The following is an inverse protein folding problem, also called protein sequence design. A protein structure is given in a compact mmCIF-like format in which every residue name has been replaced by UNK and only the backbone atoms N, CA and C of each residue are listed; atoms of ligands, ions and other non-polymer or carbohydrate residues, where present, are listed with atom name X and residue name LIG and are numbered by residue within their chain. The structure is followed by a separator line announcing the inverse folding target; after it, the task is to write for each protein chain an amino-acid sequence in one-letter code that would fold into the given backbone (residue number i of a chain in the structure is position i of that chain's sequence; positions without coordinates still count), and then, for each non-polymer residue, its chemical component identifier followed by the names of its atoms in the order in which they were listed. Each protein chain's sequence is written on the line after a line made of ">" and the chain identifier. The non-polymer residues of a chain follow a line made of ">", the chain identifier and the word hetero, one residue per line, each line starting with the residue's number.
data_IF_584178829672
#
_entry.id   IF_584178829672
#
_cell.length_a   1.000
_cell.length_b   1.000
_cell.length_c   1.000
_cell.angle_alpha   90.00
_cell.angle_beta   90.00
_cell.angle_gamma   90.00
#
_symmetry.space_group_name_H-M   'P 1'
#
loop_
_entity.id
_entity.type
_entity.pdbx_description
1 polymer ?
#
# COMPACT_ATOMS: atom_id res chain seq x y z
N UNK A 1 86.44 10.60 9.90
CA UNK A 1 86.14 9.31 10.39
C UNK A 1 84.32 9.46 10.56
N UNK A 2 83.41 9.78 8.92
CA UNK A 2 82.08 10.46 9.07
C UNK A 2 81.44 9.28 8.98
N UNK A 3 80.43 8.89 10.17
CA UNK A 3 79.29 7.77 10.27
C UNK A 3 78.26 8.46 9.14
N UNK A 4 77.61 7.36 8.23
CA UNK A 4 76.52 7.90 7.68
C UNK A 4 75.39 6.71 8.65
N UNK A 5 74.60 7.36 8.66
CA UNK A 5 73.20 6.61 9.61
C UNK A 5 72.40 6.72 8.37
N UNK A 6 71.48 5.33 7.72
CA UNK A 6 71.04 5.24 6.82
C UNK A 6 69.55 4.80 7.90
N UNK A 7 68.70 5.94 7.78
CA UNK A 7 67.27 5.62 8.24
C UNK A 7 66.17 4.83 6.74
N UNK A 8 66.20 3.71 7.80
CA UNK A 8 65.28 2.98 6.27
C UNK A 8 63.73 3.32 6.98
N UNK A 9 62.86 3.72 6.34
CA UNK A 9 61.15 4.17 6.30
C UNK A 9 60.67 2.61 5.87
N UNK A 10 60.19 2.02 7.00
CA UNK A 10 59.31 0.88 6.59
C UNK A 10 57.69 1.49 6.49
N UNK A 11 57.55 1.54 5.27
CA UNK A 11 56.03 2.00 4.55
C UNK A 11 55.18 0.62 4.40
N UNK A 12 54.74 0.79 5.85
CA UNK A 12 53.03 0.00 5.68
C UNK A 12 52.21 -0.15 5.46
N UNK A 13 52.06 -0.54 3.70
CA UNK A 13 50.68 -0.68 2.96
C UNK A 13 49.57 -1.06 3.71
N UNK A 14 49.00 -0.28 4.74
CA UNK A 14 47.38 -1.14 4.96
C UNK A 14 46.83 -0.74 3.59
N UNK A 15 46.33 -2.18 3.35
CA UNK A 15 45.43 -2.23 2.17
C UNK A 15 44.11 -2.44 3.13
N UNK A 16 43.35 -1.52 3.20
CA UNK A 16 41.79 -1.43 3.24
C UNK A 16 41.53 -2.36 1.86
N UNK A 17 41.14 -3.08 2.30
CA UNK A 17 40.48 -4.00 1.27
C UNK A 17 38.61 -3.94 1.81
N UNK A 18 38.33 -2.81 1.04
CA UNK A 18 36.10 -2.29 1.28
C UNK A 18 36.23 -3.74 0.69
N UNK A 19 36.00 -4.82 1.41
CA UNK A 19 34.40 -6.06 1.13
C UNK A 19 33.15 -5.33 0.38
N UNK A 20 33.32 -5.17 -0.98
CA UNK A 20 31.77 -5.00 -1.49
C UNK A 20 31.45 -6.36 -1.66
N UNK A 21 30.36 -6.03 -0.43
CA UNK A 21 29.71 -6.90 0.00
C UNK A 21 28.43 -6.93 -0.93
N UNK A 22 28.81 -8.05 -2.05
CA UNK A 22 27.87 -7.88 -2.89
C UNK A 22 26.55 -8.71 -2.35
N UNK A 23 25.63 -7.92 -2.88
CA UNK A 23 24.34 -8.56 -2.16
C UNK A 23 23.80 -10.18 -2.94
N UNK A 24 23.37 -10.71 -1.98
CA UNK A 24 23.25 -12.04 -3.22
C UNK A 24 22.41 -11.99 -4.36
N UNK A 25 22.19 -12.76 -5.15
CA UNK A 25 21.08 -12.83 -6.45
C UNK A 25 20.10 -12.73 -5.63
N UNK A 26 18.98 -12.60 -5.76
CA UNK A 26 17.23 -12.73 -5.28
C UNK A 26 16.81 -13.52 -6.28
N UNK A 27 17.06 -15.41 -5.91
CA UNK A 27 16.09 -16.34 -6.37
C UNK A 27 14.85 -16.37 -6.66
N UNK A 28 14.19 -16.20 -7.84
CA UNK A 28 12.69 -15.96 -8.38
C UNK A 28 12.36 -17.37 -8.94
N UNK A 29 11.50 -18.06 -8.38
CA UNK A 29 11.02 -19.57 -9.10
C UNK A 29 10.40 -18.87 -9.94
N UNK A 30 9.78 -18.30 -9.71
CA UNK A 30 8.11 -17.85 -10.77
C UNK A 30 7.46 -16.79 -10.38
N UNK A 31 7.44 -15.36 -11.66
CA UNK A 31 6.72 -14.41 -11.52
C UNK A 31 5.83 -14.42 -12.91
N UNK A 32 4.71 -13.49 -12.25
CA UNK A 32 3.74 -13.10 -13.62
C UNK A 32 3.01 -11.87 -13.23
N UNK A 33 1.77 -11.39 -14.01
CA UNK A 33 0.58 -10.47 -13.42
C UNK A 33 -0.66 -11.41 -14.26
N UNK A 34 -1.68 -11.28 -13.49
CA UNK A 34 -3.09 -11.01 -14.10
C UNK A 34 -3.79 -10.14 -13.55
N UNK A 35 -5.22 -10.38 -14.07
CA UNK A 35 -6.50 -9.46 -13.46
C UNK A 35 -7.37 -10.66 -12.18
N UNK A 36 -7.77 -9.38 -11.66
CA UNK A 36 -8.52 -10.18 -10.20
C UNK A 36 -9.53 -9.70 -10.08
N UNK A 37 -11.06 -10.19 -10.42
CA UNK A 37 -12.43 -9.25 -9.93
C UNK A 37 -12.52 -8.36 -11.36
N UNK A 38 -13.51 -7.81 -11.40
CA UNK A 38 -13.40 -6.63 -12.32
C UNK A 38 -15.32 -7.21 -12.84
N UNK A 39 -15.50 -5.83 -13.50
CA UNK A 39 -17.27 -6.11 -14.70
C UNK A 39 -16.71 -6.39 -16.00
N UNK A 40 -17.96 -7.01 -16.41
CA UNK A 40 -17.73 -7.08 -17.58
C UNK A 40 -19.30 -6.25 -18.14
N UNK A 41 -19.39 -5.07 -18.77
CA UNK A 41 -20.31 -4.32 -19.72
C UNK A 41 -20.54 -4.65 -21.03
N UNK A 42 -21.99 -5.21 -21.68
CA UNK A 42 -21.88 -5.07 -22.57
C UNK A 42 -23.33 -4.17 -23.38
N UNK A 43 -23.17 -3.63 -24.46
CA UNK A 43 -24.28 -2.69 -24.85
C UNK A 43 -25.24 -3.19 -25.48
N UNK A 44 -26.30 -2.88 -25.84
CA UNK A 44 -27.22 -3.41 -26.55
C UNK A 44 -27.01 -3.38 -27.65
N UNK A 45 -27.70 -4.41 -28.70
CA UNK A 45 -27.74 -4.38 -30.04
C UNK A 45 -26.22 -5.72 -30.56
N UNK A 46 -25.81 -5.75 -32.05
CA UNK A 46 -25.36 -6.58 -32.38
C UNK A 46 -23.73 -5.78 -33.13
N UNK A 47 -22.77 -6.16 -32.80
CA UNK A 47 -21.66 -4.96 -33.32
C UNK A 47 -21.88 -5.18 -35.41
N UNK A 48 -21.42 -4.42 -35.45
CA UNK A 48 -21.48 -3.83 -36.68
C UNK A 48 -19.42 -3.17 -36.96
N UNK A 49 -19.17 -4.67 -37.95
CA UNK A 49 -17.62 -4.06 -37.71
C UNK A 49 -17.54 -2.71 -39.00
N UNK A 50 -18.67 -2.37 -39.46
CA UNK A 50 -18.97 -1.79 -40.88
C UNK A 50 -19.35 -0.30 -40.54
N UNK A 51 -19.43 0.43 -39.39
CA UNK A 51 -20.72 1.50 -39.09
C UNK A 51 -20.95 2.45 -40.29
N UNK A 52 -22.25 3.09 -39.92
CA UNK A 52 -22.61 3.89 -41.21
C UNK A 52 -21.93 5.35 -41.80
N UNK A 53 -21.04 5.78 -40.49
CA UNK A 53 -19.84 6.74 -40.59
C UNK A 53 -19.09 5.89 -41.61
N UNK A 54 -18.37 5.34 -41.49
CA UNK A 54 -18.01 4.68 -42.34
C UNK A 54 -18.12 4.34 -44.01
N UNK A 55 -19.49 4.32 -44.26
CA UNK A 55 -19.98 4.08 -45.06
C UNK A 55 -20.47 5.36 -46.27
N UNK A 56 -20.84 6.26 -45.51
CA UNK A 56 -20.72 7.66 -46.12
C UNK A 56 -19.83 8.42 -46.13
N UNK A 57 -18.93 7.83 -45.85
CA UNK A 57 -17.56 9.00 -46.33
C UNK A 57 -17.17 10.33 -45.68
N UNK A 58 -18.21 10.38 -44.57
CA UNK A 58 -18.33 11.82 -44.36
C UNK A 58 -17.13 12.39 -43.43
N UNK A 59 -15.99 11.52 -43.42
CA UNK A 59 -14.54 11.96 -42.57
C UNK A 59 -13.68 10.90 -43.21
N UNK A 60 -12.25 11.19 -43.52
CA UNK A 60 -10.94 10.16 -43.76
C UNK A 60 -10.59 10.01 -42.36
N UNK A 61 -10.57 10.81 -41.31
CA UNK A 61 -10.25 10.22 -39.71
C UNK A 61 -10.02 9.44 -39.15
N UNK A 62 -8.91 8.53 -39.11
CA UNK A 62 -9.55 7.24 -38.06
C UNK A 62 -10.10 7.06 -36.40
N UNK A 63 -9.78 8.58 -36.34
CA UNK A 63 -10.45 9.15 -34.74
C UNK A 63 -12.10 9.04 -34.84
N UNK A 64 -12.35 9.43 -36.05
CA UNK A 64 -14.09 10.04 -35.99
C UNK A 64 -14.67 8.28 -36.77
N UNK A 65 -13.89 7.39 -37.01
CA UNK A 65 -14.53 6.03 -37.18
C UNK A 65 -14.15 5.58 -36.00
N UNK A 66 -12.96 5.30 -35.82
CA UNK A 66 -13.17 4.74 -34.27
C UNK A 66 -14.24 5.37 -33.13
N UNK A 67 -14.77 6.41 -33.27
CA UNK A 67 -15.45 6.94 -32.22
C UNK A 67 -17.27 6.81 -32.86
N UNK A 68 -17.54 6.53 -34.05
CA UNK A 68 -18.44 6.13 -34.47
C UNK A 68 -18.92 3.85 -34.19
N UNK A 69 -17.76 3.84 -34.14
CA UNK A 69 -17.59 2.25 -34.23
C UNK A 69 -17.60 2.01 -32.80
N UNK A 70 -17.30 2.63 -31.21
CA UNK A 70 -17.32 2.60 -30.17
C UNK A 70 -18.64 2.90 -29.29
N UNK A 71 -19.49 3.74 -30.06
CA UNK A 71 -20.75 4.13 -30.07
C UNK A 71 -21.78 3.21 -30.58
N UNK A 72 -21.33 2.08 -31.64
CA UNK A 72 -22.34 0.93 -32.10
C UNK A 72 -22.72 0.10 -30.81
N UNK A 73 -23.95 -0.51 -31.83
CA UNK A 73 -24.34 -1.47 -30.38
C UNK A 73 -23.68 -2.70 -30.42
N UNK A 74 -23.59 -3.64 -29.08
CA UNK A 74 -22.57 -4.93 -28.79
C UNK A 74 -21.40 -4.72 -28.94
N UNK A 75 -21.12 -3.69 -28.06
CA UNK A 75 -19.65 -3.32 -27.94
C UNK A 75 -19.67 -3.82 -26.43
N UNK A 76 -18.41 -4.45 -25.74
CA UNK A 76 -18.18 -4.97 -24.57
C UNK A 76 -16.80 -4.04 -24.01
N UNK A 77 -16.96 -4.06 -22.89
CA UNK A 77 -16.21 -2.91 -21.73
C UNK A 77 -15.91 -3.69 -20.99
N UNK A 78 -14.66 -4.47 -20.22
CA UNK A 78 -13.99 -5.00 -19.20
C UNK A 78 -13.09 -4.16 -18.72
N UNK A 79 -13.78 -3.68 -17.51
CA UNK A 79 -13.13 -2.43 -16.30
C UNK A 79 -13.33 -2.83 -14.88
N UNK A 80 -12.38 -1.80 -13.99
CA UNK A 80 -13.35 -1.94 -12.63
C UNK A 80 -12.43 -3.84 -12.25
N UNK A 81 -11.06 -4.27 -12.88
CA UNK A 81 -10.40 -5.27 -12.23
C UNK A 81 -9.48 -4.45 -11.09
N UNK A 82 -8.53 -5.08 -10.71
CA UNK A 82 -7.25 -4.98 -9.74
C UNK A 82 -6.19 -5.65 -10.57
N UNK A 83 -5.28 -5.16 -10.99
CA UNK A 83 -3.98 -5.57 -11.59
C UNK A 83 -2.96 -6.45 -10.77
N UNK A 84 -2.39 -7.46 -10.93
CA UNK A 84 -2.12 -8.09 -9.88
C UNK A 84 -0.31 -8.70 -10.29
N UNK A 85 0.88 -8.23 -9.95
CA UNK A 85 2.01 -8.74 -9.94
C UNK A 85 2.73 -9.36 -8.79
N UNK A 86 3.51 -10.82 -9.42
CA UNK A 86 3.58 -11.51 -8.16
C UNK A 86 5.14 -11.85 -8.90
N UNK A 87 5.58 -12.76 -7.43
CA UNK A 87 6.63 -12.89 -7.76
C UNK A 87 6.99 -14.47 -6.39
N UNK A 88 7.32 -15.32 -6.60
CA UNK A 88 7.37 -16.74 -5.97
C UNK A 88 9.14 -17.03 -5.36
N UNK A 89 9.47 -16.37 -4.89
CA UNK A 89 11.15 -16.99 -4.47
C UNK A 89 11.46 -18.54 -4.74
N UNK A 90 12.81 -18.86 -4.59
CA UNK A 90 12.89 -20.60 -4.72
C UNK A 90 12.65 -20.59 -3.06
N UNK A 91 12.41 -21.98 -2.61
CA UNK A 91 12.28 -22.35 -1.55
C UNK A 91 11.04 -21.23 -0.95
N UNK A 92 9.95 -20.97 -1.81
CA UNK A 92 8.99 -20.33 -0.74
C UNK A 92 8.48 -20.89 0.60
N UNK A 93 8.11 -19.70 1.30
CA UNK A 93 6.94 -19.96 2.49
C UNK A 93 5.66 -20.22 2.13
N UNK A 94 4.71 -21.28 2.61
CA UNK A 94 3.82 -21.31 2.38
C UNK A 94 2.36 -19.78 2.02
N UNK A 95 2.46 -18.95 3.10
CA UNK A 95 1.61 -17.92 3.24
C UNK A 95 2.36 -17.02 2.53
N UNK A 96 1.61 -16.20 1.41
CA UNK A 96 1.82 -15.17 0.25
C UNK A 96 2.07 -13.85 1.23
N UNK A 97 2.64 -12.57 1.05
CA UNK A 97 1.96 -11.43 1.31
C UNK A 97 1.16 -10.60 0.32
N UNK A 98 0.09 -10.03 0.38
CA UNK A 98 -0.71 -9.62 -0.57
C UNK A 98 -0.54 -7.99 -0.12
N UNK A 99 0.11 -7.34 -0.73
CA UNK A 99 0.41 -5.97 -0.62
C UNK A 99 -0.75 -5.18 -1.65
N UNK A 100 -1.71 -4.24 -0.54
CA UNK A 100 -2.72 -2.87 -0.82
C UNK A 100 -2.38 -1.52 -0.73
N UNK A 101 -1.97 -0.83 -1.73
CA UNK A 101 -1.30 0.57 -1.50
C UNK A 101 -2.76 1.25 -0.89
N UNK A 102 -2.43 2.34 -0.25
CA UNK A 102 -3.62 3.35 -0.02
C UNK A 102 -3.90 4.46 -0.92
N UNK A 103 -4.53 5.60 -0.72
CA UNK A 103 -5.22 7.07 -1.79
C UNK A 103 -3.67 7.17 -2.18
N UNK A 104 -4.14 7.95 -3.82
CA UNK A 104 -3.02 8.70 -4.43
C UNK A 104 -1.85 7.43 -4.90
N UNK A 105 -1.54 6.02 -4.57
CA UNK A 105 -1.16 5.56 -4.22
C UNK A 105 -0.96 4.40 -5.76
N UNK A 106 0.23 3.47 -6.16
CA UNK A 106 0.26 2.11 -6.96
C UNK A 106 0.98 1.04 -5.89
N UNK A 107 1.34 -0.19 -6.61
CA UNK A 107 1.68 -0.82 -6.69
C UNK A 107 3.60 -0.69 -6.23
N UNK A 108 3.97 0.47 -6.32
CA UNK A 108 5.26 0.78 -6.54
C UNK A 108 5.48 1.69 -4.85
N UNK A 109 4.39 1.79 -4.24
CA UNK A 109 4.44 1.78 -2.72
C UNK A 109 5.69 1.15 -2.00
N UNK A 110 5.58 -0.20 -2.10
CA UNK A 110 6.32 -1.40 -1.86
C UNK A 110 7.56 -1.47 -2.60
N UNK A 111 7.82 -0.90 -3.80
CA UNK A 111 8.44 -1.34 -4.85
C UNK A 111 9.91 -1.09 -4.17
N UNK A 112 10.57 0.07 -4.79
CA UNK A 112 11.98 0.90 -4.55
C UNK A 112 11.43 1.62 -3.76
N UNK A 113 12.12 2.24 -2.55
CA UNK A 113 12.25 3.14 -2.06
C UNK A 113 12.35 4.62 -2.64
N UNK A 114 11.86 5.78 -2.57
CA UNK A 114 12.41 7.04 -3.29
C UNK A 114 13.61 7.22 -3.34
N UNK A 115 14.59 7.21 -2.09
CA UNK A 115 16.26 6.95 -2.60
C UNK A 115 17.07 5.60 -2.92
N UNK A 116 16.00 4.90 -3.69
CA UNK A 116 16.37 3.78 -4.46
C UNK A 116 17.02 2.60 -3.60
N UNK A 117 16.81 2.56 -2.12
CA UNK A 117 16.71 1.50 -1.63
C UNK A 117 16.03 0.37 -1.71
N UNK A 118 15.97 -1.09 -1.78
CA UNK A 118 14.91 -1.84 -0.97
C UNK A 118 13.91 -1.21 -0.52
N UNK A 119 12.66 -2.07 -1.37
CA UNK A 119 11.55 -1.96 -0.61
C UNK A 119 10.73 -3.37 -0.01
N UNK A 120 9.49 -3.31 0.61
CA UNK A 120 9.13 -4.06 0.86
C UNK A 120 8.75 -5.25 0.24
N UNK A 121 8.66 -5.27 -1.26
CA UNK A 121 8.51 -6.27 -1.96
C UNK A 121 9.60 -7.23 -1.89
N UNK A 122 11.16 -6.50 -2.36
CA UNK A 122 12.31 -7.16 -2.19
C UNK A 122 12.74 -7.74 -0.85
N UNK A 123 12.44 -6.93 0.07
CA UNK A 123 12.74 -7.19 1.75
C UNK A 123 11.92 -8.73 1.79
N UNK A 124 10.65 -8.83 1.69
CA UNK A 124 10.19 -10.02 2.25
C UNK A 124 10.53 -11.17 0.79
N UNK A 125 10.98 -10.75 -0.09
CA UNK A 125 11.04 -11.72 -1.32
C UNK A 125 12.54 -12.69 -1.02
N UNK A 126 13.16 -11.55 0.20
CA UNK A 126 14.38 -12.13 0.77
C UNK A 126 14.30 -13.33 1.74
N UNK A 127 13.28 -12.73 2.31
CA UNK A 127 13.13 -13.67 3.77
C UNK A 127 12.08 -14.81 3.20
N UNK A 128 11.70 -14.94 1.90
CA UNK A 128 11.21 -16.23 1.36
C UNK A 128 9.37 -15.94 1.01
N UNK A 129 9.16 -14.89 1.72
CA UNK A 129 7.44 -14.82 1.04
C UNK A 129 7.35 -14.82 -0.53
N UNK A 130 6.17 -15.30 -0.99
CA UNK A 130 5.47 -15.09 -1.80
C UNK A 130 5.01 -13.83 -1.62
N UNK A 131 5.42 -12.71 -3.09
CA UNK A 131 4.87 -11.48 -2.69
C UNK A 131 3.92 -10.87 -3.94
N UNK A 132 2.98 -10.49 -3.70
CA UNK A 132 1.39 -10.05 -4.80
C UNK A 132 1.34 -8.55 -4.31
N UNK A 133 1.97 -7.88 -5.25
CA UNK A 133 1.86 -6.72 -5.57
C UNK A 133 0.56 -6.19 -6.21
N UNK A 134 -0.46 -5.18 -5.81
CA UNK A 134 -2.04 -4.60 -6.18
C UNK A 134 -2.20 -3.70 -6.53
N UNK A 135 -2.63 -3.20 -7.88
CA UNK A 135 -2.96 -1.75 -8.10
C UNK A 135 -4.23 -2.02 -7.90
N UNK A 136 -5.02 -1.40 -7.50
CA UNK A 136 -6.67 -1.35 -7.29
C UNK A 136 -7.22 -0.95 -8.71
N UNK A 137 -8.43 -1.28 -8.49
CA UNK A 137 -9.17 -0.88 -9.72
C UNK A 137 -9.23 0.43 -9.48
N UNK A 138 -9.55 1.05 -11.32
CA UNK A 138 -9.25 2.68 -11.61
C UNK A 138 -8.05 2.95 -10.59
N UNK A 139 -6.78 2.28 -10.40
CA UNK A 139 -6.28 3.25 -10.32
C UNK A 139 -4.84 2.46 -10.88
N UNK A 140 -3.46 3.11 -11.50
CA UNK A 140 -2.13 2.31 -12.01
C UNK A 140 -2.39 1.82 -13.40
N UNK A 141 -1.83 0.78 -13.38
CA UNK A 141 -2.08 -0.36 -14.27
C UNK A 141 -3.77 -1.31 -14.58
N UNK A 142 -4.56 -0.67 -13.13
CA UNK A 142 -6.05 -0.99 -13.22
C UNK A 142 -6.77 0.06 -13.55
N UNK A 143 -6.18 0.96 -14.27
CA UNK A 143 -7.15 2.47 -15.14
C UNK A 143 -8.42 2.03 -15.55
N UNK A 144 -8.88 0.78 -15.83
CA UNK A 144 -9.88 0.99 -16.77
C UNK A 144 -10.61 0.62 -16.44
N UNK A 145 -11.79 1.73 -16.46
CA UNK A 145 -13.38 2.10 -15.04
C UNK A 145 -14.33 1.49 -16.52
N UNK A 146 -15.56 0.97 -15.75
CA UNK A 146 -16.52 1.16 -16.04
C UNK A 146 -17.59 2.02 -16.19
N UNK A 147 -17.33 3.04 -15.39
CA UNK A 147 -17.84 4.39 -15.49
C UNK A 147 -16.87 5.29 -15.29
N UNK A 148 -17.76 6.70 -16.62
CA UNK A 148 -16.90 8.30 -16.31
C UNK A 148 -16.10 8.32 -15.26
N UNK A 149 -14.42 9.03 -15.76
CA UNK A 149 -14.09 9.39 -14.50
C UNK A 149 -13.25 11.02 -15.71
N UNK A 150 -12.88 11.93 -14.78
CA UNK A 150 -11.84 12.79 -15.35
C UNK A 150 -10.79 13.24 -14.00
N UNK A 151 -9.65 12.97 -14.59
CA UNK A 151 -8.40 12.87 -14.23
C UNK A 151 -8.42 14.59 -14.03
N UNK A 152 -8.25 15.56 -12.51
CA UNK A 152 -7.51 16.99 -13.07
C UNK A 152 -6.32 16.76 -12.08
N UNK A 153 -5.50 17.83 -12.82
CA UNK A 153 -4.32 18.55 -12.86
C UNK A 153 -4.11 19.35 -11.29
N UNK A 154 -4.37 18.54 -10.46
CA UNK A 154 -4.26 19.21 -8.85
C UNK A 154 -2.86 19.34 -8.36
N UNK A 155 -2.44 20.74 -8.14
CA UNK A 155 -1.11 20.60 -7.48
C UNK A 155 -1.53 21.20 -5.78
N UNK A 156 -1.23 19.63 -5.28
CA UNK A 156 -1.49 18.91 -3.75
C UNK A 156 -0.06 18.99 -3.00
N UNK A 157 1.14 18.49 -3.82
CA UNK A 157 2.36 17.78 -3.36
C UNK A 157 2.65 18.82 -1.61
N UNK A 158 2.39 19.94 -1.15
CA UNK A 158 2.30 20.43 -0.14
C UNK A 158 1.70 19.88 0.98
N UNK A 159 0.45 19.85 0.45
CA UNK A 159 -0.62 19.35 1.13
C UNK A 159 -0.08 17.75 2.38
N UNK A 160 -0.13 17.00 0.75
CA UNK A 160 0.54 15.46 1.24
C UNK A 160 2.19 15.92 2.03
N UNK A 161 2.42 16.73 1.75
CA UNK A 161 3.85 16.54 2.49
C UNK A 161 3.26 16.52 4.10
N UNK A 162 2.60 17.55 4.86
CA UNK A 162 2.56 18.11 6.08
C UNK A 162 1.15 16.71 6.52
N UNK A 163 0.41 16.51 5.45
CA UNK A 163 -0.23 15.02 6.01
C UNK A 163 -0.06 14.15 6.14
N UNK A 164 1.23 13.61 5.18
CA UNK A 164 2.04 12.26 5.60
C UNK A 164 3.20 12.80 6.54
N UNK A 165 3.26 13.20 7.42
CA UNK A 165 3.82 14.14 8.27
C UNK A 165 5.15 14.23 8.57
N UNK A 166 5.57 14.17 6.95
CA UNK A 166 7.24 14.54 6.47
C UNK A 166 7.50 15.78 6.78
N UNK A 167 6.96 16.69 6.92
CA UNK A 167 7.12 18.12 7.66
C UNK A 167 5.85 19.12 7.73
N UNK A 168 6.39 20.50 7.96
CA UNK A 168 5.71 21.61 7.28
C UNK A 168 6.14 22.35 6.43
N UNK A 169 5.87 21.98 5.14
CA UNK A 169 6.99 22.89 3.82
C UNK A 169 6.98 24.10 3.92
N UNK A 170 8.09 24.37 3.96
CA UNK A 170 9.10 23.71 3.08
C UNK A 170 10.52 22.64 3.91
N UNK A 171 9.85 22.49 5.25
CA UNK A 171 10.84 22.05 6.41
C UNK A 171 10.22 20.96 6.83
N UNK A 172 11.44 19.80 6.83
CA UNK A 172 11.15 18.47 7.28
C UNK A 172 11.05 18.70 8.85
N UNK A 173 10.13 17.70 9.22
CA UNK A 173 10.39 17.31 10.68
C UNK A 173 11.35 16.88 11.37
N UNK A 174 11.97 17.57 12.59
CA UNK A 174 13.25 16.79 13.26
C UNK A 174 13.49 15.47 13.30
N UNK A 175 14.65 14.87 12.91
CA UNK A 175 14.56 13.48 13.25
C UNK A 175 13.76 12.51 12.14
N UNK A 176 12.86 12.92 11.24
CA UNK A 176 12.10 12.49 10.15
C UNK A 176 13.01 11.53 9.66
N UNK A 177 12.41 9.86 9.28
CA UNK A 177 13.45 9.21 8.79
C UNK A 177 13.31 9.23 7.30
N UNK A 178 12.52 10.21 6.69
CA UNK A 178 12.70 10.62 5.19
C UNK A 178 13.50 11.14 4.64
N UNK A 179 14.29 10.47 3.16
CA UNK A 179 15.14 11.04 2.65
C UNK A 179 15.02 12.65 2.43
N UNK A 180 15.73 13.41 3.32
CA UNK A 180 15.55 15.26 2.87
C UNK A 180 16.25 15.80 1.47
N UNK A 181 16.67 14.80 0.66
CA UNK A 181 17.33 15.32 -0.93
C UNK A 181 16.28 15.51 -1.69
N UNK A 182 16.08 16.39 -2.80
CA UNK A 182 15.40 16.92 -3.80
C UNK A 182 14.85 15.77 -4.46
N UNK A 183 15.93 15.07 -4.72
CA UNK A 183 15.82 13.39 -5.59
C UNK A 183 14.90 12.77 -5.17
N UNK A 184 15.07 12.49 -4.21
CA UNK A 184 13.79 11.40 -3.43
C UNK A 184 12.57 12.05 -3.15
N UNK A 185 12.50 13.47 -2.58
CA UNK A 185 11.57 13.98 -2.22
C UNK A 185 10.81 13.91 -4.07
N UNK A 186 11.31 14.31 -5.13
CA UNK A 186 11.00 14.34 -6.50
C UNK A 186 10.23 12.87 -7.19
N UNK A 187 11.25 12.14 -6.13
CA UNK A 187 10.97 10.23 -6.72
C UNK A 187 9.24 10.13 -6.07
N UNK A 188 9.34 10.31 -5.15
CA UNK A 188 8.14 10.06 -3.29
C UNK A 188 6.89 10.83 -4.37
N UNK A 189 6.85 11.82 -4.57
CA UNK A 189 5.99 12.53 -5.15
C UNK A 189 5.44 12.44 -6.59
N UNK A 190 6.41 11.81 -7.72
CA UNK A 190 5.95 11.18 -9.07
C UNK A 190 5.30 9.57 -8.65
N UNK A 191 5.54 9.15 -7.72
CA UNK A 191 4.50 7.94 -7.57
C UNK A 191 3.31 7.98 -7.16
N UNK A 192 2.57 9.36 -7.02
CA UNK A 192 1.42 9.64 -6.93
C UNK A 192 0.49 9.28 -7.79
N UNK A 193 -0.65 8.37 -7.64
CA UNK A 193 -1.03 8.09 -8.81
C UNK A 193 -2.63 8.35 -8.89
N UNK A 194 -3.19 8.89 -10.04
CA UNK A 194 -4.34 9.39 -9.64
C UNK A 194 -5.81 8.02 -10.38
N UNK A 195 -6.90 8.49 -9.48
CA UNK A 195 -8.04 7.06 -9.89
C UNK A 195 -8.51 8.32 -11.01
N UNK A 196 -8.67 6.98 -12.17
CA UNK A 196 -9.80 7.48 -13.44
C UNK A 196 -10.75 7.73 -13.29
N UNK A 197 -11.50 6.93 -12.04
CA UNK A 197 -12.70 7.09 -11.96
C UNK A 197 -12.81 7.05 -10.26
N UNK A 198 -14.18 7.36 -9.39
CA UNK A 198 -14.64 7.29 -8.42
C UNK A 198 -13.79 6.16 -7.56
N UNK A 199 -13.53 6.53 -6.17
CA UNK A 199 -12.98 5.26 -5.56
C UNK A 199 -14.02 4.37 -4.79
N UNK A 200 -14.22 3.32 -4.98
CA UNK A 200 -15.04 2.52 -4.87
C UNK A 200 -14.54 1.07 -3.98
N UNK A 201 -15.03 1.10 -2.35
CA UNK A 201 -14.25 0.16 -1.61
C UNK A 201 -14.75 -1.01 -1.96
N UNK A 202 -16.32 -1.39 -2.32
CA UNK A 202 -16.67 -2.35 -2.44
C UNK A 202 -15.91 -2.98 -3.93
N UNK A 203 -16.21 -2.64 -4.83
CA UNK A 203 -15.74 -2.91 -6.01
C UNK A 203 -13.69 -3.46 -5.67
N UNK A 204 -12.81 -2.87 -4.96
CA UNK A 204 -11.55 -2.61 -4.43
C UNK A 204 -11.91 -4.12 -3.66
N UNK A 205 -12.80 -4.20 -2.57
CA UNK A 205 -12.66 -5.43 -2.02
C UNK A 205 -13.37 -6.75 -2.61
N UNK A 206 -14.20 -6.61 -3.83
CA UNK A 206 -14.59 -8.18 -4.66
C UNK A 206 -13.19 -8.14 -5.40
N UNK A 207 -12.49 -7.50 -5.98
CA UNK A 207 -11.45 -7.83 -6.28
C UNK A 207 -9.97 -9.10 -5.41
N UNK A 208 -9.82 -8.12 -4.71
CA UNK A 208 -9.36 -9.06 -3.40
C UNK A 208 -9.82 -9.79 -3.21
N UNK A 209 -11.43 -10.04 -3.34
CA UNK A 209 -11.85 -11.25 -2.23
C UNK A 209 -11.73 -12.65 -3.91
N UNK A 210 -12.11 -12.26 -5.29
CA UNK A 210 -11.44 -13.14 -6.41
C UNK A 210 -10.14 -13.12 -6.42
N UNK A 211 -9.23 -12.66 -6.07
CA UNK A 211 -7.40 -12.69 -5.91
C UNK A 211 -7.25 -13.80 -4.92
N UNK A 212 -7.75 -13.58 -3.56
CA UNK A 212 -7.47 -14.69 -2.72
C UNK A 212 -8.40 -16.13 -3.41
N UNK A 213 -9.60 -16.25 -3.55
CA UNK A 213 -10.11 -17.53 -4.54
C UNK A 213 -9.03 -17.65 -5.16
N UNK A 214 -8.10 -17.02 -5.97
CA UNK A 214 -7.30 -17.72 -7.24
C UNK A 214 -5.88 -18.13 -6.13
N UNK A 215 -5.75 -17.41 -5.38
CA UNK A 215 -4.30 -17.62 -5.04
C UNK A 215 -4.47 -18.52 -3.32
N UNK A 216 -5.68 -19.02 -3.06
CA UNK A 216 -5.71 -19.50 -1.73
C UNK A 216 -5.02 -18.47 -0.52
N UNK A 217 -5.18 -18.90 0.68
CA UNK A 217 -4.76 -18.59 1.87
C UNK A 217 -3.62 -17.37 1.59
N UNK A 218 -3.70 -16.44 2.45
CA UNK A 218 -2.57 -15.43 2.76
C UNK A 218 -2.69 -14.61 3.51
N UNK A 219 -1.48 -13.18 3.66
CA UNK A 219 -1.54 -12.46 4.84
C UNK A 219 -1.78 -11.46 4.16
N UNK A 220 -2.94 -10.62 4.54
CA UNK A 220 -3.37 -9.20 3.90
C UNK A 220 -2.10 -8.18 4.37
N UNK A 221 -1.39 -7.67 3.78
CA UNK A 221 -0.93 -5.90 4.18
C UNK A 221 -1.53 -5.11 3.20
N UNK A 222 -2.01 -3.90 4.24
CA UNK A 222 -2.64 -2.80 4.17
C UNK A 222 -1.82 -1.64 4.22
N UNK A 223 -1.98 -0.25 3.59
CA UNK A 223 -1.74 0.95 3.94
C UNK A 223 -2.64 1.92 3.90
N UNK A 224 -3.28 2.71 4.73
CA UNK A 224 -3.82 3.87 4.54
C UNK A 224 -5.32 3.46 3.99
N UNK A 225 -5.73 4.29 2.90
CA UNK A 225 -6.89 4.01 2.45
C UNK A 225 -7.19 2.26 2.26
N UNK A 226 -6.43 1.64 2.06
CA UNK A 226 -6.31 0.26 1.67
C UNK A 226 -6.76 -0.57 3.27
N UNK A 227 -6.14 -0.29 4.20
CA UNK A 227 -7.08 -0.50 5.34
C UNK A 227 -8.48 -0.78 5.49
N UNK A 228 -8.91 0.32 5.25
CA UNK A 228 -11.03 0.22 4.96
C UNK A 228 -11.37 -0.88 3.72
N UNK A 229 -10.16 -1.22 3.13
CA UNK A 229 -10.50 -2.06 1.85
C UNK A 229 -10.53 -3.34 2.37
N UNK A 230 -9.23 -3.70 3.81
CA UNK A 230 -8.61 -4.76 3.85
C UNK A 230 -9.80 -5.40 5.28
N UNK A 231 -10.20 -4.02 5.32
CA UNK A 231 -11.27 -5.27 6.63
C UNK A 231 -12.92 -5.12 5.46
N UNK A 232 -13.21 -4.66 4.66
CA UNK A 232 -14.13 -5.48 3.86
C UNK A 232 -14.06 -6.49 3.46
N UNK A 233 -12.07 -6.97 3.03
CA UNK A 233 -12.13 -8.38 2.40
C UNK A 233 -11.86 -9.06 2.91
N UNK A 234 -11.52 -8.81 4.49
CA UNK A 234 -11.49 -9.80 5.37
C UNK A 234 -13.23 -10.40 5.78
N UNK A 235 -13.93 -9.61 6.02
CA UNK A 235 -15.63 -9.81 6.20
C UNK A 235 -15.97 -10.80 4.88
N UNK A 236 -15.58 -10.03 3.84
CA UNK A 236 -15.82 -11.26 2.51
C UNK A 236 -15.54 -12.63 2.24
N UNK A 237 -14.27 -12.64 2.51
CA UNK A 237 -12.72 -14.24 2.33
C UNK A 237 -12.53 -14.29 3.72
N UNK A 238 -12.93 -14.59 5.06
CA UNK A 238 -12.44 -14.83 6.12
C UNK A 238 -11.77 -16.18 5.91
N UNK A 239 -11.87 -17.52 4.76
CA UNK A 239 -11.53 -18.25 5.14
C UNK A 239 -9.80 -18.88 4.42
N UNK A 240 -9.93 -17.43 3.89
CA UNK A 240 -8.33 -17.13 3.48
C UNK A 240 -7.45 -16.32 3.66
N UNK A 241 -8.06 -15.21 4.76
CA UNK A 241 -7.03 -14.27 5.24
C UNK A 241 -6.61 -14.72 6.81
N UNK A 242 -5.58 -14.95 6.59
CA UNK A 242 -4.51 -15.71 7.77
C UNK A 242 -4.10 -14.47 8.63
N UNK A 243 -4.00 -13.38 8.17
CA UNK A 243 -3.75 -12.52 9.17
C UNK A 243 -3.81 -11.13 8.46
N UNK A 244 -3.96 -9.74 9.11
CA UNK A 244 -4.30 -8.87 8.20
C UNK A 244 -2.90 -7.82 9.40
N UNK A 245 -2.26 -7.26 8.46
CA UNK A 245 -0.56 -6.41 8.35
C UNK A 245 -1.71 -4.59 8.06
N UNK A 246 -1.63 -3.42 8.62
CA UNK A 246 -2.55 -2.60 8.33
C UNK A 246 -1.49 -1.69 9.06
N UNK A 247 -0.68 -0.96 7.79
CA UNK A 247 0.39 0.22 8.25
C UNK A 247 -0.79 1.52 8.04
N UNK A 248 -0.94 2.49 9.20
CA UNK A 248 -1.67 3.42 9.27
C UNK A 248 -2.96 3.54 8.22
N UNK A 249 -4.37 2.52 8.84
CA UNK A 249 -5.54 2.24 8.62
C UNK A 249 -6.20 3.60 8.48
N UNK A 250 -6.66 4.14 7.43
CA UNK A 250 -7.80 5.52 7.21
C UNK A 250 -8.96 5.13 7.85
N UNK A 251 -9.46 4.20 8.65
CA UNK A 251 -10.55 4.20 9.63
C UNK A 251 -10.87 2.80 9.91
N UNK A 252 -12.28 2.60 10.99
CA UNK A 252 -12.15 0.97 11.32
C UNK A 252 -13.63 0.68 11.63
N UNK A 253 -14.13 -0.40 11.68
CA UNK A 253 -15.23 -1.09 11.63
C UNK A 253 -15.71 -1.63 12.64
N UNK A 254 -16.61 -0.74 13.87
CA UNK A 254 -17.23 -1.25 15.09
C UNK A 254 -18.76 -1.85 14.86
N UNK A 255 -18.82 -3.13 15.53
CA UNK A 255 -20.14 -3.75 15.83
C UNK A 255 -21.32 -3.10 16.27
N UNK A 256 -22.35 -2.76 15.08
CA UNK A 256 -23.61 -2.08 16.15
C UNK A 256 -23.91 -1.97 17.21
N UNK A 257 -24.01 -0.68 17.97
CA UNK A 257 -24.30 -0.60 19.47
C UNK A 257 -22.56 -0.63 20.42
N UNK A 258 -21.22 -0.38 19.48
CA UNK A 258 -20.01 -0.09 20.23
C UNK A 258 -19.85 0.52 19.19
N UNK A 259 -19.55 1.09 18.54
CA UNK A 259 -19.60 2.65 17.84
C UNK A 259 -18.65 3.17 18.80
N UNK A 260 -17.81 3.83 19.25
CA UNK A 260 -17.32 5.04 20.30
C UNK A 260 -17.88 6.29 19.60
N UNK A 261 -18.27 6.94 20.68
CA UNK A 261 -18.08 8.65 20.53
C UNK A 261 -16.98 9.38 19.63
N UNK A 262 -17.59 10.16 18.66
CA UNK A 262 -16.86 10.81 17.44
C UNK A 262 -15.76 11.89 18.20
N UNK A 263 -14.48 11.69 17.87
CA UNK A 263 -13.81 12.43 18.55
C UNK A 263 -13.26 13.83 17.40
N UNK A 264 -13.78 14.96 18.17
CA UNK A 264 -14.01 15.82 17.69
C UNK A 264 -12.30 16.66 17.26
N UNK A 265 -12.36 17.26 15.74
CA UNK A 265 -11.36 17.83 14.91
C UNK A 265 -11.49 19.04 14.05
N UNK A 266 -10.62 19.90 14.64
CA UNK A 266 -11.05 20.87 13.56
C UNK A 266 -10.61 20.91 11.90
N UNK A 267 -10.08 19.78 12.26
CA UNK A 267 -10.00 19.65 10.25
C UNK A 267 -11.07 18.39 10.09
N UNK A 268 -11.89 18.58 10.50
CA UNK A 268 -13.26 17.98 10.06
C UNK A 268 -13.10 16.44 10.52
N UNK A 269 -14.32 15.83 11.02
CA UNK A 269 -14.63 14.61 11.97
C UNK A 269 -14.20 13.18 11.35
N UNK A 270 -13.70 12.26 12.21
CA UNK A 270 -13.61 11.16 10.86
C UNK A 270 -14.22 9.83 12.50
N UNK A 271 -15.77 9.61 11.63
CA UNK A 271 -16.60 8.64 11.75
C UNK A 271 -16.39 7.28 11.54
N UNK A 272 -16.19 6.49 12.41
CA UNK A 272 -15.98 5.37 12.40
C UNK A 272 -16.93 4.25 11.43
N UNK A 273 -16.75 3.52 10.68
CA UNK A 273 -17.58 2.88 10.38
C UNK A 273 -18.48 1.67 11.29
N UNK A 274 -19.53 1.56 10.51
CA UNK A 274 -20.59 0.29 11.48
C UNK A 274 -20.86 -0.72 10.33
N UNK A 275 -20.38 -1.34 11.39
CA UNK A 275 -20.97 -3.27 10.85
C UNK A 275 -21.88 -4.22 11.72
N UNK A 276 -22.30 -5.01 10.80
CA UNK A 276 -23.21 -6.01 11.63
C UNK A 276 -22.45 -6.61 12.70
N UNK A 277 -23.27 -7.50 13.79
CA UNK A 277 -22.25 -8.45 14.35
C UNK A 277 -21.93 -8.95 13.74
N UNK A 278 -22.51 -9.72 13.16
CA UNK A 278 -21.95 -10.97 12.37
C UNK A 278 -20.87 -10.92 11.48
N UNK A 279 -20.71 -9.51 10.93
CA UNK A 279 -19.15 -8.71 10.34
C UNK A 279 -18.16 -8.62 10.81
N UNK A 280 -18.21 -7.97 12.12
CA UNK A 280 -17.78 -7.79 12.86
C UNK A 280 -16.77 -9.31 13.50
N UNK A 281 -17.50 -10.31 13.83
CA UNK A 281 -17.33 -11.43 14.69
C UNK A 281 -16.16 -12.31 13.21
N UNK A 282 -16.14 -11.81 12.03
CA UNK A 282 -15.18 -11.85 11.16
C UNK A 282 -13.82 -11.98 11.13
N UNK A 283 -13.98 -10.57 11.81
CA UNK A 283 -12.36 -9.93 11.85
C UNK A 283 -12.06 -10.46 13.30
N UNK A 284 -12.47 -11.47 14.42
CA UNK A 284 -11.62 -11.85 15.29
C UNK A 284 -11.40 -12.97 15.08
N UNK A 285 -11.16 -13.50 13.59
CA UNK A 285 -10.96 -15.05 13.34
C UNK A 285 -9.74 -15.21 13.03
N UNK A 286 -9.10 -13.90 12.67
CA UNK A 286 -7.25 -13.46 12.61
C UNK A 286 -6.84 -12.89 13.00
N UNK A 287 -5.53 -12.86 13.32
CA UNK A 287 -4.20 -12.03 14.19
C UNK A 287 -4.48 -10.99 13.40
N UNK A 288 -3.89 -10.01 13.62
CA UNK A 288 -4.54 -8.44 13.23
C UNK A 288 -3.17 -7.64 14.00
N UNK A 289 -1.96 -7.37 13.48
CA UNK A 289 -0.88 -6.15 13.50
C UNK A 289 -1.55 -4.73 12.64
N UNK A 290 -1.34 -3.62 13.86
CA UNK A 290 -1.23 -1.99 13.49
C UNK A 290 -0.33 -1.15 13.59
N UNK A 291 0.09 -0.78 12.50
CA UNK A 291 1.35 0.34 12.48
C UNK A 291 0.85 1.57 12.68
N UNK A 292 1.80 2.31 13.43
CA UNK A 292 1.48 3.99 12.96
C UNK A 292 2.86 4.15 13.78
N UNK A 293 3.51 5.36 12.55
CA UNK A 293 4.78 5.64 12.29
C UNK A 293 4.94 7.18 13.72
N UNK A 294 5.39 8.08 13.23
CA UNK A 294 6.05 8.97 14.78
C UNK A 294 5.34 10.66 13.70
N UNK A 295 5.56 11.49 14.63
CA UNK A 295 5.03 12.87 14.76
C UNK A 295 3.30 12.64 14.65
N UNK A 296 3.10 11.60 15.60
CA UNK A 296 1.48 11.90 16.06
C UNK A 296 1.61 12.77 17.32
N UNK A 297 0.57 13.74 17.39
CA UNK A 297 0.54 14.55 18.86
C UNK A 297 -0.57 13.57 19.64
N UNK A 298 -0.06 13.54 20.88
CA UNK A 298 -0.82 13.35 22.15
C UNK A 298 -2.23 14.26 22.57
N UNK A 299 -2.43 15.30 22.19
CA UNK A 299 -2.79 16.40 22.29
C UNK A 299 -3.67 16.58 20.94
N UNK A 300 -4.79 17.97 20.56
CA UNK A 300 -5.22 18.53 19.68
C UNK A 300 -3.89 19.01 19.14
N UNK A 301 -3.82 19.04 17.70
CA UNK A 301 -3.05 19.61 17.26
C UNK A 301 -3.27 20.79 16.23
N UNK A 302 -2.59 22.01 15.84
CA UNK A 302 -3.10 22.91 14.65
C UNK A 302 -2.51 22.27 13.03
N UNK A 303 -2.14 21.13 13.55
CA UNK A 303 -1.04 20.46 12.40
C UNK A 303 -2.29 19.84 12.18
N UNK A 304 -2.55 19.50 10.42
CA UNK A 304 -3.78 18.56 10.32
C UNK A 304 -3.02 17.59 9.93
N UNK A 305 -2.08 16.92 9.66
CA UNK A 305 -1.41 15.46 9.68
C UNK A 305 -1.15 14.99 11.14
N UNK A 306 -0.61 15.69 11.82
CA UNK A 306 -0.36 15.19 13.63
C UNK A 306 -2.23 14.93 14.32
N UNK A 307 -3.11 16.02 14.14
CA UNK A 307 -4.24 16.10 14.51
C UNK A 307 -4.97 15.04 13.90
N UNK A 308 -5.26 14.72 12.93
CA UNK A 308 -6.02 13.45 12.37
C UNK A 308 -5.62 12.30 12.28
N UNK A 309 -4.00 11.86 12.18
CA UNK A 309 -4.11 10.50 12.74
C UNK A 309 -3.74 10.25 13.97
N UNK A 310 -3.49 11.51 15.27
CA UNK A 310 -4.19 11.07 16.18
C UNK A 310 -5.32 10.35 16.47
N UNK A 311 -6.44 11.07 16.16
CA UNK A 311 -7.58 10.02 16.07
C UNK A 311 -7.61 8.96 15.72
N UNK A 312 -7.13 8.61 14.63
CA UNK A 312 -6.57 7.23 13.53
C UNK A 312 -5.93 6.62 14.78
N UNK A 313 -5.14 6.83 15.43
CA UNK A 313 -4.61 6.38 16.65
C UNK A 313 -5.09 5.97 17.93
N UNK A 314 -5.76 6.61 18.36
CA UNK A 314 -6.58 6.03 19.35
C UNK A 314 -8.00 5.63 18.63
N UNK A 315 -8.23 5.89 18.09
CA UNK A 315 -9.43 5.18 16.93
C UNK A 315 -9.10 3.64 16.94
N UNK A 316 -7.83 2.97 16.61
CA UNK A 316 -7.02 1.93 16.26
C UNK A 316 -6.61 0.98 17.60
N UNK A 317 -6.50 1.93 18.93
CA UNK A 317 -6.48 1.12 20.12
C UNK A 317 -7.80 0.93 20.69
N UNK A 318 -9.34 1.80 20.43
CA UNK A 318 -10.50 1.33 20.68
C UNK A 318 -11.20 0.25 20.00
N UNK A 319 -10.50 0.42 18.51
CA UNK A 319 -11.10 -0.63 17.82
C UNK A 319 -10.32 -2.38 18.16
N UNK A 320 -9.19 -1.91 18.72
CA UNK A 320 -8.14 -3.41 19.13
C UNK A 320 -8.88 -4.00 20.33
N UNK A 321 -9.41 -2.77 21.12
CA UNK A 321 -10.03 -3.27 22.53
C UNK A 321 -11.43 -3.85 22.36
N UNK A 322 -12.35 -3.60 21.63
CA UNK A 322 -13.31 -4.49 20.69
C UNK A 322 -13.07 -5.20 20.18
N UNK A 323 -12.33 -5.39 19.60
CA UNK A 323 -11.91 -6.71 18.65
C UNK A 323 -11.22 -7.78 20.23
N UNK A 324 -10.53 -7.50 20.53
CA UNK A 324 -10.10 -8.74 21.74
C UNK A 324 -11.14 -8.81 22.68
N UNK A 325 -11.98 -8.06 23.20
CA UNK A 325 -13.03 -8.53 24.49
C UNK A 325 -14.27 -9.06 23.59
N UNK A 326 -13.47 -9.58 22.06
CA UNK A 326 -14.79 -10.19 21.02
C UNK A 326 -14.17 -11.87 21.16
N UNK A 327 -12.94 -11.67 21.82
CA UNK A 327 -12.11 -12.98 21.51
C UNK A 327 -11.26 -13.41 20.35
N UNK A 328 -10.82 -12.05 19.42
CA UNK A 328 -9.98 -11.94 18.58
C UNK A 328 -9.01 -11.55 19.24
N UNK A 329 -7.60 -11.14 17.85
CA UNK A 329 -6.21 -11.18 18.49
C UNK A 329 -5.77 -10.08 17.53
N UNK A 330 -5.58 -8.69 17.94
CA UNK A 330 -5.42 -7.41 17.58
C UNK A 330 -4.48 -6.78 18.34
N UNK A 331 -3.19 -6.20 17.78
CA UNK A 331 -1.92 -5.34 18.37
C UNK A 331 -1.63 -4.27 17.60
N UNK A 332 -2.07 -3.45 18.10
CA UNK A 332 -1.49 -2.14 17.62
C UNK A 332 -0.06 -1.68 18.32
N UNK A 333 0.92 -1.03 17.17
CA UNK A 333 2.00 -0.58 17.41
C UNK A 333 2.18 0.82 17.25
N UNK A 334 2.39 1.77 18.00
CA UNK A 334 3.12 2.79 17.67
C UNK A 334 4.65 2.62 17.49
N UNK A 335 5.36 3.27 16.41
CA UNK A 335 6.74 2.41 15.94
C UNK A 335 7.18 3.30 16.96
N UNK A 336 7.45 4.88 17.34
CA UNK A 336 8.25 5.35 18.58
C UNK A 336 8.72 4.31 19.67
N UNK A 337 7.57 3.74 20.31
CA UNK A 337 6.91 3.33 21.59
C UNK A 337 7.75 1.91 21.36
N UNK A 338 8.33 1.47 20.40
CA UNK A 338 8.94 0.12 20.23
C UNK A 338 10.17 0.42 19.63
N UNK A 339 10.83 1.81 19.60
CA UNK A 339 12.01 1.90 19.54
C UNK A 339 12.64 2.15 18.06
N UNK A 340 11.11 2.30 16.86
CA UNK A 340 11.70 2.73 15.34
C UNK A 340 11.23 4.10 15.59
N UNK A 341 11.94 4.93 15.13
CA UNK A 341 11.64 6.67 15.62
C UNK A 341 11.66 7.04 14.17
N UNK A 342 11.05 8.25 13.62
CA UNK A 342 11.19 9.57 12.72
C UNK A 342 10.35 8.75 11.44
N UNK A 343 9.63 7.73 11.52
CA UNK A 343 8.62 7.02 10.65
C UNK A 343 8.12 8.06 10.09
N UNK A 344 7.04 8.21 8.87
CA UNK A 344 6.29 9.08 8.29
C UNK A 344 5.07 8.20 8.21
N UNK A 345 4.00 8.72 7.31
CA UNK A 345 2.73 7.75 6.71
C UNK A 345 3.21 6.65 6.37
N UNK A 346 4.51 6.56 5.42
CA UNK A 346 4.82 5.62 4.61
C UNK A 346 6.31 4.95 5.36
N UNK A 347 5.97 3.92 6.22
CA UNK A 347 6.88 3.43 6.97
C UNK A 347 7.85 2.37 6.14
N UNK A 348 7.26 1.83 5.44
CA UNK A 348 8.11 1.09 4.24
C UNK A 348 8.76 1.80 3.19
N UNK A 349 8.57 2.89 3.37
CA UNK A 349 9.90 3.72 2.50
C UNK A 349 10.73 4.72 2.76
N UNK A 350 10.39 4.68 4.48
CA UNK A 350 11.08 5.65 5.13
C UNK A 350 12.81 4.82 5.39
N UNK A 351 13.67 5.16 5.30
CA UNK A 351 15.07 5.33 5.66
C UNK A 351 15.36 4.55 7.01
N UNK A 352 14.60 3.72 7.53
CA UNK A 352 14.41 2.39 8.82
C UNK A 352 13.89 1.88 8.64
N UNK A 353 13.17 1.39 6.79
CA UNK A 353 12.42 0.40 6.57
C UNK A 353 12.67 -0.70 6.75
N UNK A 354 13.87 -1.34 6.43
CA UNK A 354 14.53 -2.46 7.03
C UNK A 354 13.89 -2.91 8.75
N UNK A 355 14.04 -1.88 9.81
CA UNK A 355 13.93 -1.94 11.15
C UNK A 355 12.14 -2.36 11.22
N UNK A 356 11.53 -1.68 10.42
CA UNK A 356 9.82 -1.69 10.48
C UNK A 356 9.58 -3.43 9.51
N UNK A 357 10.31 -3.77 8.47
CA UNK A 357 9.77 -5.04 7.83
C UNK A 357 10.67 -6.28 8.40
N UNK A 358 11.99 -6.13 9.51
CA UNK A 358 12.40 -6.98 10.68
C UNK A 358 10.81 -7.39 11.33
N UNK A 359 10.47 -5.60 12.45
CA UNK A 359 9.57 -6.20 13.37
C UNK A 359 8.02 -7.17 13.03
N UNK A 360 7.92 -6.53 11.18
CA UNK A 360 7.24 -7.63 10.94
C UNK A 360 6.75 -9.05 10.82
N UNK A 361 8.16 -9.35 10.18
CA UNK A 361 8.82 -10.60 9.90
C UNK A 361 9.11 -11.31 11.95
N UNK A 362 9.11 -10.53 12.66
CA UNK A 362 9.08 -11.25 13.97
C UNK A 362 7.77 -11.46 14.42
N UNK A 363 6.91 -10.48 14.10
CA UNK A 363 5.38 -10.83 14.74
C UNK A 363 4.83 -12.05 13.86
N UNK A 364 5.46 -12.13 12.81
CA UNK A 364 4.76 -13.36 11.86
C UNK A 364 5.13 -14.42 12.45
N UNK A 365 6.25 -14.36 12.68
CA UNK A 365 7.07 -15.55 13.39
C UNK A 365 6.40 -16.26 14.52
N UNK A 366 6.54 -14.94 15.58
CA UNK A 366 5.57 -14.92 17.22
C UNK A 366 4.39 -16.01 16.81
N UNK A 367 3.06 -15.03 15.63
CA UNK A 367 2.34 -16.02 15.13
C UNK A 367 2.22 -17.18 14.42
N UNK A 368 3.43 -17.66 14.40
CA UNK A 368 3.65 -18.92 13.67
C UNK A 368 3.01 -19.06 12.18
N UNK A 369 3.31 -18.00 11.19
CA UNK A 369 2.46 -17.49 10.26
C UNK A 369 3.90 -17.09 9.16
N UNK A 370 4.90 -17.56 9.50
CA UNK A 370 6.56 -17.71 8.60
C UNK A 370 6.94 -18.99 7.94
N UNK A 371 5.88 -19.75 7.85
CA UNK A 371 6.13 -21.21 7.62
C UNK A 371 6.47 -21.76 6.29
#
# INVERSE_FOLDING_TARGET
>A
MKKKFTITAAISLFSLASHLTIAEPLMIESQGSFAAGGTVITSAGQYNPRPDAVKNKTSNSFMDVFQASVKAGGQTLHGDHATVFYQIPVNAKKLPLVFLHGAGQSMRTWQTTPDGRAGFNEIFLRKGYPVYLIDQPRRGQAGRSTVDGTIAATPDDQFWFAQFRIGIWPKFFDGVAFPQDEASLNQFFRQMTPNTAAFDAGIVSDSLKALFERVGDGILVTHSQGGIVGWMTAIKSPAHIKAIVAYEPGNFPFPEGEVPPTIESKFGDILPAKVSKEDFAKLTQMPVVIYFGDNISDQPSDIQGEDQWRIRLILAQQWAEAVNKHGGDVTVIHLPQAGIKGNTHFPMQDLNNDKVAEHLANWLKEKGLDK
#
